data_IF_776526822342
#
_entry.id   IF_776526822342
#
_cell.length_a   1.000
_cell.length_b   1.000
_cell.length_c   1.000
_cell.angle_alpha   90.00
_cell.angle_beta   90.00
_cell.angle_gamma   90.00
#
_symmetry.space_group_name_H-M   'P 1'
#
loop_
_entity.id
_entity.type
_entity.pdbx_description
1 polymer ?
#
# COMPACT_ATOMS: atom_id res chain seq x y z
N UNK A 1 1.58 -21.68 5.56
CA UNK A 1 2.04 -20.04 5.68
C UNK A 1 2.34 -19.16 4.42
N UNK A 2 1.13 -18.23 4.45
CA UNK A 2 1.71 -17.79 3.47
C UNK A 2 3.01 -16.60 3.65
N UNK A 3 3.85 -15.96 3.41
CA UNK A 3 4.95 -15.14 3.31
C UNK A 3 4.16 -13.48 3.31
N UNK A 4 4.79 -13.18 4.39
CA UNK A 4 4.27 -11.19 4.09
C UNK A 4 4.71 -11.01 2.91
N UNK A 5 3.97 -10.00 2.58
CA UNK A 5 4.34 -9.53 1.34
C UNK A 5 5.53 -7.87 1.24
N UNK A 6 6.60 -8.46 1.65
CA UNK A 6 7.09 -7.00 1.59
C UNK A 6 7.39 -6.06 0.25
N UNK A 7 7.04 -4.60 0.18
CA UNK A 7 7.04 -3.94 -0.73
C UNK A 7 8.46 -3.33 -0.56
N UNK A 8 9.29 -2.92 -1.63
CA UNK A 8 10.41 -2.03 -1.39
C UNK A 8 10.94 -1.00 -0.62
N UNK A 9 9.71 -0.86 -0.06
CA UNK A 9 10.47 0.30 1.05
C UNK A 9 10.20 0.00 2.48
N UNK A 10 10.47 -1.31 2.32
CA UNK A 10 10.31 -2.06 3.85
C UNK A 10 9.03 -2.17 4.37
N UNK A 11 7.81 -1.31 3.64
CA UNK A 11 6.60 -1.97 3.91
C UNK A 11 6.22 -3.32 4.60
N UNK A 12 5.67 -4.04 5.59
CA UNK A 12 5.12 -5.31 5.66
C UNK A 12 3.62 -5.42 5.10
N UNK A 13 3.15 -5.40 4.29
CA UNK A 13 2.00 -6.08 3.83
C UNK A 13 1.53 -7.19 4.71
N UNK A 14 0.32 -6.86 5.49
CA UNK A 14 -0.02 -8.19 6.69
C UNK A 14 -1.13 -8.62 6.63
N UNK A 15 -1.85 -8.10 5.42
CA UNK A 15 -3.24 -8.78 5.10
C UNK A 15 -3.76 -8.15 4.05
N UNK A 16 -4.88 -8.74 3.58
CA UNK A 16 -5.31 -8.64 2.02
C UNK A 16 -7.01 -8.90 2.03
N UNK A 17 -7.78 -8.18 1.54
CA UNK A 17 -9.37 -7.93 1.24
C UNK A 17 -9.36 -7.26 -0.17
N UNK A 18 -10.43 -8.28 -0.91
CA UNK A 18 -11.48 -7.20 -1.96
C UNK A 18 -12.04 -7.39 -1.40
N UNK A 19 -12.88 -5.78 -2.20
CA UNK A 19 -14.30 -5.79 -2.03
C UNK A 19 -14.47 -5.26 -3.38
N UNK A 20 -15.23 -5.63 -4.11
CA UNK A 20 -15.64 -4.99 -5.77
C UNK A 20 -14.35 -5.35 -6.50
N UNK A 21 -14.26 -3.84 -6.77
CA UNK A 21 -12.80 -3.72 -7.61
C UNK A 21 -12.22 -2.90 -7.14
N UNK A 22 -12.12 -3.14 -5.71
CA UNK A 22 -11.12 -2.76 -4.36
C UNK A 22 -10.31 -3.95 -4.06
N UNK A 23 -9.02 -3.82 -3.88
CA UNK A 23 -7.78 -4.64 -3.32
C UNK A 23 -7.35 -3.80 -2.00
N UNK A 24 -7.95 -4.22 -1.11
CA UNK A 24 -7.45 -3.46 0.39
C UNK A 24 -6.42 -4.23 1.17
N UNK A 25 -5.81 -3.47 1.20
CA UNK A 25 -4.28 -3.83 2.13
C UNK A 25 -4.08 -3.59 3.42
N UNK A 26 -3.83 -4.10 4.45
CA UNK A 26 -3.58 -3.73 5.85
C UNK A 26 -1.72 -3.59 5.77
N UNK A 27 -0.82 -2.82 6.04
CA UNK A 27 0.24 -2.62 6.00
C UNK A 27 0.60 -2.45 7.27
N UNK A 28 1.98 -1.94 7.52
CA UNK A 28 2.74 -1.72 8.93
C UNK A 28 3.77 -1.05 8.18
N UNK A 29 3.88 0.36 8.86
CA UNK A 29 4.71 0.81 8.74
C UNK A 29 6.05 0.99 9.25
N UNK A 30 7.31 1.11 8.08
CA UNK A 30 8.70 0.93 8.28
C UNK A 30 8.99 1.29 9.97
N UNK A 31 9.65 0.31 10.64
CA UNK A 31 10.35 0.32 11.76
C UNK A 31 11.17 1.52 12.11
N UNK A 32 10.85 2.65 12.92
CA UNK A 32 11.46 4.04 12.61
C UNK A 32 10.78 5.17 12.51
N UNK A 33 9.72 4.81 11.55
CA UNK A 33 9.07 6.01 11.58
C UNK A 33 7.29 6.16 12.38
N UNK A 34 7.44 7.35 12.84
CA UNK A 34 6.83 7.87 13.50
C UNK A 34 5.43 8.56 13.14
N UNK A 35 5.82 9.14 11.65
CA UNK A 35 4.73 9.86 11.25
C UNK A 35 4.75 9.52 9.61
N UNK A 36 3.39 9.46 9.08
CA UNK A 36 2.95 9.43 7.73
C UNK A 36 3.47 10.51 7.43
N UNK A 37 5.14 10.79 6.66
CA UNK A 37 5.02 12.18 5.68
C UNK A 37 3.98 11.85 4.23
N UNK A 38 4.09 13.35 3.31
CA UNK A 38 4.01 12.91 2.43
C UNK A 38 4.98 12.66 1.50
N UNK A 39 6.33 12.86 1.72
CA UNK A 39 7.29 11.91 1.19
C UNK A 39 7.17 10.25 1.15
N UNK A 40 6.79 9.70 2.28
CA UNK A 40 6.38 8.61 2.38
C UNK A 40 4.96 7.97 1.94
N UNK A 41 4.15 8.82 1.75
CA UNK A 41 2.76 8.87 1.13
C UNK A 41 3.32 8.35 -0.32
N UNK A 42 4.45 9.58 -1.17
CA UNK A 42 4.91 9.29 -2.03
C UNK A 42 5.45 7.89 -2.65
N UNK A 43 6.05 7.30 -1.66
CA UNK A 43 7.27 6.19 -1.78
C UNK A 43 6.59 5.04 -1.89
N UNK A 44 4.94 4.93 -1.23
CA UNK A 44 4.29 4.08 -0.80
C UNK A 44 3.43 3.92 -2.19
N UNK A 45 2.69 5.37 -2.99
CA UNK A 45 2.44 5.08 -3.64
C UNK A 45 3.21 4.26 -5.09
N UNK A 46 4.17 5.08 -4.72
CA UNK A 46 5.45 4.34 -5.98
C UNK A 46 5.65 2.69 -5.89
N UNK A 47 5.71 2.83 -4.64
CA UNK A 47 5.69 1.13 -4.54
C UNK A 47 4.64 -0.17 -4.77
N UNK A 48 3.63 0.69 -4.52
CA UNK A 48 1.86 0.16 -5.51
C UNK A 48 1.95 0.16 -7.19
N UNK A 49 2.88 1.13 -7.17
CA UNK A 49 2.56 1.58 -8.67
C UNK A 49 3.84 0.32 -9.76
N UNK A 50 5.21 0.36 -8.74
CA UNK A 50 5.99 -0.88 -8.74
C UNK A 50 5.95 -2.04 -9.20
N UNK A 51 4.69 -2.36 -7.91
CA UNK A 51 4.48 -4.04 -7.96
C UNK A 51 3.82 -4.49 -9.43
N UNK A 52 4.60 -5.33 -10.36
CA UNK A 52 4.21 -6.09 -10.82
C UNK A 52 3.08 -7.06 -10.75
N UNK A 53 2.89 -7.40 -9.87
CA UNK A 53 0.92 -8.14 -9.37
C UNK A 53 0.12 -6.97 -9.64
N UNK A 54 0.44 -5.66 -9.33
CA UNK A 54 -0.57 -4.62 -8.73
C UNK A 54 -0.76 -3.91 -10.16
N UNK A 55 -0.45 -3.88 -11.18
CA UNK A 55 -0.17 -3.69 -12.36
C UNK A 55 -1.44 -3.53 -13.27
N UNK A 56 -1.42 -5.28 -13.36
CA UNK A 56 -2.53 -5.73 -14.46
C UNK A 56 -4.15 -5.13 -13.35
N UNK A 57 -3.67 -5.66 -12.00
CA UNK A 57 -5.52 -4.96 -11.54
C UNK A 57 -5.97 -3.85 -11.30
N UNK A 58 -4.51 -2.42 -11.41
CA UNK A 58 -4.79 -0.95 -12.15
C UNK A 58 -5.36 -0.65 -13.41
N UNK A 59 -4.70 -1.51 -14.69
CA UNK A 59 -4.54 -1.66 -15.52
C UNK A 59 -6.44 -2.21 -16.15
N UNK A 60 -6.48 -3.11 -15.16
CA UNK A 60 -8.22 -3.47 -15.08
C UNK A 60 -9.10 -2.63 -14.38
N UNK A 61 -8.88 -1.21 -13.97
CA UNK A 61 -9.21 -0.76 -13.15
C UNK A 61 -9.73 -0.61 -12.10
N UNK A 62 -8.94 -1.59 -11.03
CA UNK A 62 -9.33 -1.71 -10.03
C UNK A 62 -8.15 -0.44 -8.79
N UNK A 63 -8.79 -0.62 -7.96
CA UNK A 63 -8.53 0.34 -7.07
C UNK A 63 -8.03 -0.04 -5.89
N UNK A 64 -6.49 0.15 -5.39
CA UNK A 64 -5.57 -0.56 -4.49
C UNK A 64 -5.72 0.73 -2.86
N UNK A 65 -6.40 0.72 -2.45
CA UNK A 65 -6.44 0.84 -0.66
C UNK A 65 -5.52 0.28 0.09
N UNK A 66 -4.58 1.20 0.59
CA UNK A 66 -3.43 0.37 1.52
C UNK A 66 -3.89 1.13 2.64
N UNK A 67 -3.97 0.24 3.78
CA UNK A 67 -4.57 1.40 5.56
C UNK A 67 -2.98 0.75 6.13
N UNK A 68 -1.85 1.87 6.18
CA UNK A 68 -1.00 2.00 6.91
C UNK A 68 -1.03 2.30 8.27
N UNK A 69 -0.75 1.05 9.59
CA UNK A 69 -0.91 1.05 11.26
C UNK A 69 0.61 1.46 11.80
N UNK A 70 0.94 2.40 12.14
CA UNK A 70 1.92 2.40 13.17
C UNK A 70 1.92 1.74 14.12
N UNK A 71 3.62 1.00 14.25
CA UNK A 71 3.18 -0.02 15.84
C UNK A 71 2.66 0.88 17.17
N UNK A 72 2.71 1.91 17.18
CA UNK A 72 1.92 3.15 18.13
C UNK A 72 0.20 2.96 18.49
N UNK A 73 -0.21 2.38 17.22
CA UNK A 73 -2.03 2.06 17.27
C UNK A 73 -2.61 3.28 17.11
N UNK A 74 -2.57 4.53 16.98
CA UNK A 74 -3.04 5.98 17.37
C UNK A 74 -3.14 6.14 16.17
N UNK A 75 -3.16 5.96 14.77
CA UNK A 75 -3.47 6.43 13.46
C UNK A 75 -3.12 5.38 12.74
N UNK A 76 -3.83 5.36 11.76
CA UNK A 76 -3.62 4.49 10.98
C UNK A 76 -4.15 5.82 9.65
N UNK A 77 -2.84 5.21 8.60
CA UNK A 77 -3.03 6.17 7.04
C UNK A 77 -3.67 5.62 6.34
N UNK A 78 -4.13 6.13 5.49
CA UNK A 78 -4.33 5.55 4.01
C UNK A 78 -3.92 6.43 2.75
N UNK A 79 -3.73 5.22 1.97
CA UNK A 79 -3.33 5.56 0.62
C UNK A 79 -4.23 4.84 -0.62
N UNK A 80 -4.70 5.84 -1.39
CA UNK A 80 -5.77 5.06 -2.35
C UNK A 80 -4.87 5.43 -3.52
N UNK A 81 -4.52 4.34 -4.66
CA UNK A 81 -3.76 4.57 -5.51
C UNK A 81 -4.83 3.63 -6.84
N UNK A 82 -4.45 4.34 -8.04
CA UNK A 82 -5.67 4.06 -8.88
C UNK A 82 -4.66 3.99 -9.99
N UNK A 83 -4.84 3.54 -11.46
CA UNK A 83 -4.06 3.42 -12.44
C UNK A 83 -3.36 4.74 -13.04
N UNK A 84 -4.15 6.00 -12.97
CA UNK A 84 -3.65 7.23 -13.21
C UNK A 84 -2.88 7.50 -12.18
N UNK A 85 -2.44 7.00 -10.99
CA UNK A 85 -1.25 7.50 -10.00
C UNK A 85 0.26 6.64 -10.26
N UNK A 86 0.00 5.68 -11.05
CA UNK A 86 0.93 5.12 -11.68
C UNK A 86 1.59 5.27 -13.18
N UNK A 87 0.79 6.40 -14.13
CA UNK A 87 1.20 7.22 -15.27
C UNK A 87 2.19 8.19 -14.96
N UNK A 88 3.38 7.57 -14.84
CA UNK A 88 4.38 9.35 -14.95
C UNK A 88 5.85 8.88 -15.87
#
# INVERSE_FOLDING_TARGET
MERPTELDDGTVISEFAVSGSELRLTAALPKGMAEFSDGTRMSASRAICGRRAFVPLLQGGATIRATYSASSKRRAEEIIVTSSDCVS
#
